data_IF_412564416262
#
_entry.id   IF_412564416262
#
_cell.length_a   1.000
_cell.length_b   1.000
_cell.length_c   1.000
_cell.angle_alpha   90.00
_cell.angle_beta   90.00
_cell.angle_gamma   90.00
#
_symmetry.space_group_name_H-M   'P 1'
#
loop_
_entity.id
_entity.type
_entity.pdbx_description
1 polymer ?
#
# COMPACT_ATOMS: atom_id res chain seq x y z
N UNK A 1 -5.45 -45.83 -60.23
CA UNK A 1 -6.11 -45.06 -58.91
C UNK A 1 -5.84 -43.76 -58.37
N UNK A 2 -7.52 -43.58 -58.17
CA UNK A 2 -8.28 -42.77 -58.22
C UNK A 2 -7.59 -41.75 -57.43
N UNK A 3 -7.45 -40.40 -57.90
CA UNK A 3 -7.26 -39.19 -57.45
C UNK A 3 -8.45 -38.76 -56.25
N UNK A 4 -8.04 -38.78 -54.99
CA UNK A 4 -9.09 -38.19 -54.06
C UNK A 4 -9.06 -36.38 -53.75
N UNK A 5 -10.38 -35.82 -54.66
CA UNK A 5 -10.39 -34.61 -54.92
C UNK A 5 -11.12 -34.38 -53.18
N UNK A 6 -9.88 -33.47 -52.33
CA UNK A 6 -10.34 -32.59 -51.04
C UNK A 6 -11.41 -31.74 -51.31
N UNK A 7 -12.65 -32.01 -51.16
CA UNK A 7 -13.47 -31.19 -51.35
C UNK A 7 -13.53 -30.25 -50.21
N UNK A 8 -13.21 -28.96 -50.08
CA UNK A 8 -13.25 -28.04 -49.21
C UNK A 8 -14.18 -28.20 -48.59
N UNK A 9 -13.95 -28.39 -47.04
CA UNK A 9 -15.01 -28.47 -45.71
C UNK A 9 -15.56 -26.53 -45.88
N UNK A 10 -16.65 -27.15 -45.27
CA UNK A 10 -17.65 -26.09 -45.19
C UNK A 10 -16.56 -24.97 -44.38
N UNK A 11 -16.72 -23.57 -44.47
CA UNK A 11 -16.02 -22.68 -43.33
C UNK A 11 -16.56 -22.67 -42.25
N UNK A 12 -16.06 -22.08 -41.05
CA UNK A 12 -16.81 -22.08 -40.09
C UNK A 12 -17.49 -20.99 -39.68
N UNK A 13 -18.97 -20.54 -39.23
CA UNK A 13 -18.98 -19.10 -39.28
C UNK A 13 -18.74 -18.72 -37.55
N UNK A 14 -17.73 -17.38 -37.91
CA UNK A 14 -17.13 -16.69 -37.03
C UNK A 14 -18.36 -15.95 -36.14
N UNK A 15 -19.48 -15.71 -36.55
CA UNK A 15 -20.71 -15.36 -35.17
C UNK A 15 -20.70 -16.41 -33.95
N UNK A 16 -20.59 -15.81 -33.12
CA UNK A 16 -21.12 -16.45 -32.11
C UNK A 16 -22.25 -16.10 -31.46
N UNK A 17 -23.30 -17.06 -31.05
CA UNK A 17 -24.03 -17.04 -30.59
C UNK A 17 -24.55 -16.69 -29.38
N UNK A 18 -25.43 -15.85 -29.08
CA UNK A 18 -25.47 -15.14 -27.83
C UNK A 18 -25.39 -16.07 -26.18
N UNK A 19 -25.87 -17.05 -26.60
CA UNK A 19 -25.89 -18.30 -25.50
C UNK A 19 -24.31 -18.54 -25.16
N UNK A 20 -23.07 -18.52 -26.12
CA UNK A 20 -22.12 -18.68 -25.80
C UNK A 20 -21.52 -17.53 -25.24
N UNK A 21 -22.02 -16.11 -25.46
CA UNK A 21 -21.35 -14.86 -25.39
C UNK A 21 -21.18 -14.99 -23.45
N UNK A 22 -23.01 -14.76 -23.10
CA UNK A 22 -23.30 -15.13 -22.04
C UNK A 22 -22.57 -15.90 -21.22
N UNK A 23 -22.35 -17.63 -21.89
CA UNK A 23 -21.87 -17.99 -21.00
C UNK A 23 -20.19 -18.16 -20.51
N UNK A 24 -19.16 -17.30 -22.20
CA UNK A 24 -18.12 -16.68 -21.70
C UNK A 24 -18.26 -15.61 -20.24
N UNK A 25 -19.13 -14.43 -20.66
CA UNK A 25 -18.96 -13.81 -19.69
C UNK A 25 -19.37 -14.33 -18.14
N UNK A 26 -20.34 -15.23 -17.83
CA UNK A 26 -20.37 -15.96 -16.58
C UNK A 26 -19.61 -16.61 -16.18
N UNK A 27 -18.48 -17.22 -17.11
CA UNK A 27 -17.16 -18.04 -16.67
C UNK A 27 -16.01 -17.39 -16.44
N UNK A 28 -15.88 -16.01 -17.00
CA UNK A 28 -14.73 -15.20 -16.53
C UNK A 28 -15.15 -14.51 -15.37
N UNK A 29 -16.38 -13.77 -15.03
CA UNK A 29 -16.69 -13.37 -14.49
C UNK A 29 -16.62 -14.46 -12.89
N UNK A 30 -16.95 -15.27 -12.82
CA UNK A 30 -16.61 -16.31 -12.35
C UNK A 30 -15.22 -16.27 -11.45
N UNK A 31 -14.30 -17.02 -12.38
CA UNK A 31 -13.09 -17.09 -12.54
C UNK A 31 -12.04 -15.52 -11.95
N UNK A 32 -12.44 -14.83 -12.75
CA UNK A 32 -11.91 -12.94 -11.55
C UNK A 32 -12.28 -12.97 -10.21
N UNK A 33 -13.71 -13.31 -9.99
CA UNK A 33 -14.17 -14.16 -8.51
C UNK A 33 -13.57 -14.69 -7.48
N UNK A 34 -13.09 -15.69 -8.36
CA UNK A 34 -12.07 -17.17 -7.47
C UNK A 34 -10.80 -16.39 -7.23
N UNK A 35 -10.07 -15.84 -8.24
CA UNK A 35 -8.59 -15.31 -8.16
C UNK A 35 -8.82 -14.37 -7.45
N UNK A 36 -9.73 -13.33 -6.90
CA UNK A 36 -9.77 -12.36 -6.22
C UNK A 36 -9.84 -12.96 -4.42
N UNK A 37 -11.04 -13.90 -4.84
CA UNK A 37 -11.14 -14.68 -3.35
C UNK A 37 -9.21 -15.43 -3.30
N UNK A 38 -8.53 -15.95 -4.01
CA UNK A 38 -7.27 -16.88 -3.83
C UNK A 38 -6.26 -16.01 -3.23
N UNK A 39 -6.41 -14.70 -4.22
CA UNK A 39 -5.33 -13.44 -4.16
C UNK A 39 -5.32 -13.18 -2.68
N UNK A 40 -6.90 -12.64 -1.73
CA UNK A 40 -6.50 -12.22 -0.92
C UNK A 40 -6.30 -13.56 0.41
N UNK A 41 -6.41 -14.95 0.11
CA UNK A 41 -6.50 -16.26 0.68
C UNK A 41 -4.86 -16.47 0.73
N UNK A 42 -3.87 -16.04 -0.41
CA UNK A 42 -2.71 -16.56 -0.57
C UNK A 42 -1.71 -16.37 0.70
N UNK A 43 -1.21 -17.25 1.64
CA UNK A 43 -0.13 -17.49 3.05
C UNK A 43 0.98 -16.88 2.60
N UNK A 44 1.24 -16.92 0.87
CA UNK A 44 2.94 -16.59 0.24
C UNK A 44 2.48 -15.01 1.07
N UNK A 45 3.88 -14.59 1.88
CA UNK A 45 4.54 -13.33 1.99
C UNK A 45 4.57 -12.64 0.65
N UNK A 46 3.79 -12.07 -0.32
CA UNK A 46 4.52 -11.50 -1.61
C UNK A 46 4.51 -10.13 -0.82
N UNK A 47 6.64 -10.14 -0.56
CA UNK A 47 7.50 -9.49 -0.26
C UNK A 47 6.52 -8.10 -1.12
N UNK A 48 5.91 -6.81 -0.96
CA UNK A 48 5.44 -5.59 -0.85
C UNK A 48 6.60 -4.86 -2.06
N UNK A 49 7.67 -5.44 -1.73
CA UNK A 49 8.81 -4.90 -2.66
C UNK A 49 8.87 -5.71 -3.74
N UNK A 50 8.69 -4.96 -4.85
CA UNK A 50 8.67 -5.78 -6.24
C UNK A 50 10.56 -6.05 -6.56
N UNK A 51 10.90 -7.64 -6.77
CA UNK A 51 12.41 -7.40 -7.21
C UNK A 51 12.15 -6.53 -8.24
N UNK A 52 12.59 -5.94 -8.92
CA UNK A 52 13.44 -5.30 -9.92
C UNK A 52 13.99 -5.93 -11.29
N UNK A 53 13.88 -6.03 -12.26
CA UNK A 53 14.36 -6.87 -13.37
C UNK A 53 16.01 -6.35 -13.60
N UNK A 54 16.41 -5.60 -12.81
CA UNK A 54 17.98 -5.13 -13.21
C UNK A 54 18.29 -4.25 -14.82
N UNK A 55 19.21 -4.20 -14.45
CA UNK A 55 19.71 -3.55 -15.71
C UNK A 55 20.63 -5.00 -16.13
N UNK A 56 19.70 -5.08 -17.87
CA UNK A 56 20.40 -6.73 -18.55
C UNK A 56 21.86 -6.00 -18.69
N UNK A 57 22.53 -6.98 -19.09
CA UNK A 57 24.00 -7.27 -19.45
C UNK A 57 24.10 -6.75 -21.46
N UNK A 58 23.52 -7.23 -22.11
CA UNK A 58 23.01 -6.62 -23.34
C UNK A 58 23.31 -5.38 -23.85
N UNK A 59 23.39 -4.48 -22.38
CA UNK A 59 22.97 -3.07 -22.84
C UNK A 59 24.69 -2.72 -22.66
N UNK A 60 24.91 -1.82 -24.16
CA UNK A 60 26.29 -1.39 -24.44
C UNK A 60 26.79 -0.31 -23.32
N UNK A 61 26.39 -0.01 -22.36
CA UNK A 61 26.44 1.68 -21.35
C UNK A 61 26.22 1.08 -20.08
N UNK A 62 26.07 -0.82 -20.03
CA UNK A 62 25.27 -1.08 -18.27
C UNK A 62 26.41 -0.61 -17.29
N UNK A 63 27.64 -0.62 -17.36
CA UNK A 63 28.88 0.09 -16.69
C UNK A 63 28.58 1.94 -16.43
N UNK A 64 28.13 2.42 -17.62
CA UNK A 64 28.10 3.57 -16.91
C UNK A 64 26.79 3.90 -16.19
N UNK A 65 25.30 3.28 -16.31
CA UNK A 65 24.63 3.14 -15.44
C UNK A 65 24.50 2.65 -14.26
N UNK A 66 25.31 1.76 -14.06
CA UNK A 66 26.14 1.01 -12.58
C UNK A 66 26.62 2.48 -11.93
N UNK A 67 27.68 3.29 -12.35
CA UNK A 67 28.64 3.98 -11.91
C UNK A 67 27.47 5.30 -11.55
N UNK A 68 26.75 5.70 -11.98
CA UNK A 68 25.78 6.73 -12.29
C UNK A 68 24.99 6.29 -11.02
N UNK A 69 24.21 4.90 -11.07
CA UNK A 69 23.59 4.72 -9.69
C UNK A 69 24.22 4.58 -8.11
N UNK A 70 25.72 4.18 -8.56
CA UNK A 70 26.70 4.28 -7.37
C UNK A 70 26.28 5.20 -6.48
N UNK A 71 26.75 6.69 -7.52
CA UNK A 71 27.21 7.81 -6.90
C UNK A 71 25.44 8.64 -6.88
N UNK A 72 24.71 8.13 -7.44
CA UNK A 72 23.07 9.06 -6.74
C UNK A 72 22.88 7.94 -5.32
N UNK A 73 23.24 6.38 -4.99
CA UNK A 73 23.65 6.04 -3.35
C UNK A 73 24.21 6.70 -2.93
N UNK A 74 25.36 7.21 -3.31
CA UNK A 74 26.09 8.14 -2.10
C UNK A 74 25.75 9.30 -1.58
N UNK A 75 25.24 10.21 -2.99
CA UNK A 75 24.60 11.49 -2.42
C UNK A 75 23.97 11.16 -1.49
N UNK A 76 22.69 10.38 -2.18
CA UNK A 76 21.47 10.27 -1.17
C UNK A 76 21.67 10.19 -0.09
N UNK A 77 22.55 8.97 0.48
CA UNK A 77 23.12 8.72 1.94
C UNK A 77 23.98 9.79 2.64
N UNK A 78 24.32 10.59 2.31
CA UNK A 78 25.00 11.93 2.77
C UNK A 78 23.97 13.04 3.01
N UNK A 79 23.24 13.05 2.07
CA UNK A 79 22.10 14.14 2.82
C UNK A 79 20.78 13.37 3.36
N UNK A 80 20.49 12.17 3.96
CA UNK A 80 20.27 11.79 5.15
C UNK A 80 20.71 11.49 5.95
N UNK A 81 22.49 11.85 6.07
CA UNK A 81 22.61 11.98 7.78
C UNK A 81 22.85 13.51 7.60
N UNK A 82 23.44 14.40 6.87
CA UNK A 82 22.98 15.75 7.07
C UNK A 82 21.56 16.05 7.89
N UNK A 83 20.26 15.28 6.86
CA UNK A 83 19.09 16.01 7.39
C UNK A 83 19.29 14.77 8.91
N UNK A 84 19.38 13.96 9.05
CA UNK A 84 19.40 13.40 10.26
C UNK A 84 20.72 14.10 11.48
N UNK A 85 21.53 14.56 11.79
CA UNK A 85 22.25 15.82 12.03
C UNK A 85 21.16 16.81 12.34
N UNK A 86 21.38 17.44 11.48
CA UNK A 86 20.14 18.75 11.50
C UNK A 86 19.12 18.12 12.64
N UNK A 87 18.38 17.39 12.18
CA UNK A 87 17.52 16.94 13.11
C UNK A 87 17.51 17.03 14.31
N UNK A 88 19.09 16.15 14.89
CA UNK A 88 19.20 16.13 16.03
C UNK A 88 19.91 17.61 16.72
N UNK A 89 20.20 18.26 15.80
CA UNK A 89 20.63 19.52 16.53
C UNK A 89 19.78 20.40 16.87
N UNK A 90 18.68 20.61 15.85
CA UNK A 90 17.31 21.44 15.83
C UNK A 90 16.75 20.53 17.62
N UNK A 91 16.96 19.36 17.64
CA UNK A 91 16.40 18.50 19.04
C UNK A 91 16.98 18.99 19.86
N UNK A 92 18.20 18.97 20.10
CA UNK A 92 19.35 19.44 21.06
C UNK A 92 19.25 21.33 21.14
N UNK A 93 18.58 21.92 20.71
CA UNK A 93 18.79 23.45 21.07
C UNK A 93 17.27 23.29 21.48
N UNK A 94 16.30 22.47 21.64
CA UNK A 94 14.91 22.93 22.26
C UNK A 94 15.14 21.57 23.61
N UNK A 95 16.07 21.34 24.17
CA UNK A 95 16.49 20.22 25.62
C UNK A 95 16.25 21.50 26.46
N UNK A 96 15.57 22.45 26.55
CA UNK A 96 14.76 23.65 27.14
C UNK A 96 13.54 23.38 28.30
N UNK A 97 12.66 22.46 27.55
CA UNK A 97 11.84 22.15 28.20
C UNK A 97 11.06 20.81 27.25
N UNK A 98 10.68 19.59 28.31
CA UNK A 98 9.45 19.08 27.82
C UNK A 98 9.96 17.41 26.38
N UNK A 99 10.65 16.85 27.05
CA UNK A 99 10.98 15.77 26.21
C UNK A 99 9.71 14.91 26.27
N UNK A 100 8.98 14.71 25.34
CA UNK A 100 8.41 13.07 24.31
C UNK A 100 8.27 13.19 22.77
N UNK A 101 9.04 13.96 22.21
CA UNK A 101 8.59 13.39 20.68
C UNK A 101 9.77 12.76 19.64
N UNK A 102 10.56 11.80 19.77
CA UNK A 102 11.01 10.90 18.77
C UNK A 102 10.82 10.10 18.30
N UNK A 103 9.39 9.66 18.43
CA UNK A 103 8.78 9.01 17.77
C UNK A 103 7.90 8.94 16.27
N UNK A 104 8.04 10.77 16.55
CA UNK A 104 7.09 10.87 15.15
C UNK A 104 7.59 12.01 14.20
N UNK A 105 8.65 11.84 13.58
CA UNK A 105 9.81 11.74 11.92
C UNK A 105 8.99 10.67 11.37
N UNK A 106 8.64 10.96 10.58
CA UNK A 106 8.49 9.98 9.27
C UNK A 106 9.58 8.82 9.39
N UNK A 107 9.85 8.21 9.74
CA UNK A 107 10.47 7.02 9.52
C UNK A 107 9.83 6.30 8.39
N UNK A 108 10.45 5.99 7.18
CA UNK A 108 9.48 5.23 6.20
C UNK A 108 9.47 3.99 6.65
N UNK A 109 8.42 3.98 7.48
CA UNK A 109 8.08 2.51 8.29
C UNK A 109 6.88 1.93 6.86
N UNK A 110 7.61 1.11 6.18
CA UNK A 110 6.69 0.37 5.89
C UNK A 110 5.66 0.00 6.43
N UNK A 111 4.02 -0.28 6.16
CA UNK A 111 2.82 -0.89 7.12
C UNK A 111 3.60 -2.04 8.19
N UNK A 112 3.42 -1.32 8.53
CA UNK A 112 3.58 -2.79 10.42
C UNK A 112 2.03 -2.16 11.17
N UNK A 113 0.98 -3.57 10.76
CA UNK A 113 -0.13 -3.23 11.00
C UNK A 113 -0.31 -3.12 12.52
N UNK A 114 -0.84 -2.80 13.77
CA UNK A 114 -1.12 -1.84 15.11
C UNK A 114 -2.65 -2.41 15.23
N UNK A 115 -2.54 -3.82 15.36
CA UNK A 115 -3.65 -4.70 15.96
C UNK A 115 -4.75 -4.02 16.91
N UNK A 116 -6.18 -3.97 16.74
CA UNK A 116 -7.07 -3.86 17.13
C UNK A 116 -7.27 -4.28 19.07
N UNK A 117 -6.74 -3.49 20.15
CA UNK A 117 -6.82 -3.69 21.68
C UNK A 117 -7.75 -2.87 22.16
N UNK A 118 -9.07 -3.40 21.97
CA UNK A 118 -10.21 -2.88 22.67
C UNK A 118 -9.86 -3.15 24.30
N UNK A 119 -9.15 -1.81 24.71
CA UNK A 119 -9.31 -1.79 26.47
C UNK A 119 -11.00 -0.82 26.76
N UNK A 120 -11.79 -1.89 27.00
CA UNK A 120 -12.96 -1.71 27.66
C UNK A 120 -12.58 -1.40 29.02
N UNK A 121 -12.17 -0.55 29.85
CA UNK A 121 -11.91 -0.46 31.13
C UNK A 121 -11.91 1.06 31.70
N UNK A 122 -13.13 1.59 32.45
CA UNK A 122 -13.71 2.63 33.12
C UNK A 122 -13.06 3.79 33.98
N UNK A 123 -11.68 3.09 33.71
CA UNK A 123 -10.97 4.39 34.94
C UNK A 123 -10.49 5.63 34.72
N UNK A 124 -11.07 6.00 35.73
CA UNK A 124 -10.78 7.49 36.17
C UNK A 124 -9.03 7.56 35.63
N UNK A 125 -9.14 8.63 34.65
CA UNK A 125 -7.73 9.13 33.49
C UNK A 125 -7.09 9.96 34.15
N UNK A 126 -6.00 9.39 34.79
CA UNK A 126 -4.57 10.31 35.11
C UNK A 126 -4.52 11.24 33.92
N UNK A 127 -4.62 12.50 33.94
CA UNK A 127 -4.25 13.41 33.01
C UNK A 127 -2.62 13.48 32.18
N UNK A 128 -1.49 12.45 33.03
CA UNK A 128 -0.39 12.60 32.90
C UNK A 128 0.31 11.83 31.62
N UNK A 129 -0.77 10.60 31.25
CA UNK A 129 -0.62 9.68 29.89
C UNK A 129 -0.82 10.09 28.97
N UNK A 130 0.33 9.56 28.07
CA UNK A 130 0.12 10.06 26.46
C UNK A 130 -0.62 9.91 25.99
N UNK A 131 -1.84 8.67 26.02
CA UNK A 131 -2.72 8.94 25.14
C UNK A 131 -4.00 9.73 25.52
N UNK A 132 -3.67 10.38 26.55
CA UNK A 132 -4.79 11.37 27.34
C UNK A 132 -5.19 12.26 26.22
N UNK A 133 -4.50 12.68 25.28
CA UNK A 133 -4.33 13.56 25.02
C UNK A 133 -5.53 13.13 23.27
N UNK A 134 -5.20 11.79 22.63
CA UNK A 134 -6.11 11.10 21.89
C UNK A 134 -7.36 11.11 22.60
N UNK A 135 -7.52 10.70 23.66
CA UNK A 135 -9.10 10.06 24.00
C UNK A 135 -9.73 11.86 24.09
N UNK A 136 -9.33 12.63 24.92
CA UNK A 136 -9.84 13.92 25.03
C UNK A 136 -10.40 14.77 23.21
N UNK A 137 -9.37 14.71 22.25
CA UNK A 137 -9.85 14.71 20.77
C UNK A 137 -11.07 13.89 20.19
N UNK A 138 -10.67 12.64 20.54
CA UNK A 138 -12.10 11.85 20.39
C UNK A 138 -13.39 12.04 20.75
N UNK A 139 -13.38 12.24 22.02
CA UNK A 139 -14.42 13.09 22.61
C UNK A 139 -14.97 14.08 22.21
N UNK A 140 -14.29 15.37 21.32
CA UNK A 140 -14.55 16.47 21.52
C UNK A 140 -14.77 16.25 19.38
N UNK A 141 -14.56 15.37 19.35
CA UNK A 141 -15.28 15.12 18.28
C UNK A 141 -16.63 14.47 17.94
N UNK A 142 -16.73 13.15 18.43
CA UNK A 142 -17.79 12.90 19.26
C UNK A 142 -19.09 14.02 19.48
N UNK A 143 -18.70 14.77 20.30
CA UNK A 143 -19.38 16.16 20.61
C UNK A 143 -20.10 16.99 19.77
N UNK A 144 -18.83 17.30 19.00
CA UNK A 144 -19.09 17.71 17.55
C UNK A 144 -20.44 17.07 16.67
N UNK A 145 -19.94 15.90 16.14
CA UNK A 145 -21.12 14.92 15.77
C UNK A 145 -22.45 14.96 15.88
N UNK A 146 -22.45 15.19 17.44
CA UNK A 146 -23.92 15.15 18.43
C UNK A 146 -24.28 16.79 18.22
N UNK A 147 -23.80 17.68 17.77
CA UNK A 147 -24.18 19.03 18.32
C UNK A 147 -24.29 19.24 17.05
N UNK A 148 -23.85 18.57 15.54
CA UNK A 148 -24.24 18.64 14.40
C UNK A 148 -25.59 18.13 14.00
N UNK A 149 -25.83 16.60 14.76
CA UNK A 149 -27.09 16.04 14.57
C UNK A 149 -28.31 16.50 15.63
N UNK A 150 -28.01 17.94 16.14
CA UNK A 150 -29.05 18.18 17.32
C UNK A 150 -29.36 19.70 16.91
N UNK A 151 -28.97 20.12 15.50
CA UNK A 151 -29.36 21.64 15.21
C UNK A 151 -30.83 21.16 14.63
N UNK A 152 -31.62 21.87 15.15
CA UNK A 152 -33.00 21.52 14.29
C UNK A 152 -33.31 22.09 12.74
N UNK A 153 -33.76 22.07 11.97
CA UNK A 153 -33.96 22.03 10.29
C UNK A 153 -34.63 23.51 10.93
N UNK A 154 -33.94 24.39 10.21
CA UNK A 154 -34.58 26.01 10.09
C UNK A 154 -34.75 25.58 8.63
#
# INVERSE_FOLDING_TARGET
>A
MANAINKPKRPNSKRQPVRLRHKIQKASAAKQRKEKKLGKKNPEWRSKLKKDPGIPNLYPFKEKVLEEIEETRMRKKEEQLKRREMAKAAKSGVLGQGGVDAANMPVDVEDGDVDDMNVDGDGELDESNPMAALLATARKAAEKGYQKRRRPYL
#
